data_IF_481201458801
#
_entry.id   IF_481201458801
#
_cell.length_a   1.000
_cell.length_b   1.000
_cell.length_c   1.000
_cell.angle_alpha   90.00
_cell.angle_beta   90.00
_cell.angle_gamma   90.00
#
_symmetry.space_group_name_H-M   'P 1'
#
loop_
_entity.id
_entity.type
_entity.pdbx_description
1 polymer ?
#
# COMPACT_ATOMS: atom_id res chain seq x y z
N UNK A 1 14.53 12.14 3.79
CA UNK A 1 13.17 12.76 4.40
C UNK A 1 12.09 12.47 3.98
N UNK A 2 11.47 12.33 5.67
CA UNK A 2 9.89 11.43 6.05
C UNK A 2 8.70 12.58 5.29
N UNK A 3 8.28 12.35 4.14
CA UNK A 3 7.16 13.39 3.72
C UNK A 3 5.95 13.11 4.83
N UNK A 4 5.69 13.09 5.70
CA UNK A 4 4.32 12.65 6.57
C UNK A 4 3.05 14.53 6.28
N UNK A 5 2.08 13.47 6.27
CA UNK A 5 0.87 14.59 6.13
C UNK A 5 -0.42 14.04 6.43
N UNK A 6 -1.73 14.61 7.25
CA UNK A 6 -2.56 14.00 7.20
C UNK A 6 -3.94 13.75 6.66
N UNK A 7 -4.56 12.96 6.18
CA UNK A 7 -5.64 12.98 5.76
C UNK A 7 -6.22 11.81 6.62
N UNK A 8 -7.83 12.44 7.28
CA UNK A 8 -8.83 11.03 7.78
C UNK A 8 -9.98 11.31 7.35
N UNK A 9 -11.31 10.56 6.79
CA UNK A 9 -12.25 10.59 6.19
C UNK A 9 -12.64 9.48 6.34
N UNK A 10 -14.06 9.72 6.29
CA UNK A 10 -15.29 8.40 6.82
C UNK A 10 -15.46 7.75 5.51
N UNK A 11 -16.37 6.59 5.72
CA UNK A 11 -16.91 5.82 4.59
C UNK A 11 -18.65 7.02 4.08
N UNK A 12 -18.36 7.33 3.26
CA UNK A 12 -19.71 8.10 3.14
C UNK A 12 -20.10 7.18 1.50
N UNK A 13 -21.39 7.69 1.29
CA UNK A 13 -22.16 6.72 0.57
C UNK A 13 -22.93 7.95 -0.93
N UNK A 14 -22.88 9.00 -1.00
CA UNK A 14 -23.26 9.89 -0.85
C UNK A 14 -22.62 9.93 -2.81
N UNK A 15 -23.50 10.32 -3.83
CA UNK A 15 -23.06 10.96 -4.76
C UNK A 15 -22.45 12.52 -5.39
N UNK A 16 -21.34 12.65 -6.08
CA UNK A 16 -21.03 14.08 -6.46
C UNK A 16 -22.59 14.78 -7.56
N UNK A 17 -22.73 15.65 -6.97
CA UNK A 17 -23.58 16.48 -8.31
C UNK A 17 -23.09 16.49 -9.37
N UNK A 18 -23.41 16.21 -10.51
CA UNK A 18 -22.82 16.87 -12.20
C UNK A 18 -22.40 17.79 -11.91
N UNK A 19 -23.01 19.22 -11.45
CA UNK A 19 -22.55 20.75 -11.44
C UNK A 19 -21.40 20.86 -10.59
N UNK A 20 -21.62 19.86 -9.53
CA UNK A 20 -20.11 20.25 -9.12
C UNK A 20 -19.01 19.34 -9.63
N UNK A 21 -19.05 18.51 -10.05
CA UNK A 21 -18.13 17.25 -10.92
C UNK A 21 -18.06 18.07 -12.10
N UNK A 22 -18.67 18.64 -12.98
CA UNK A 22 -18.26 19.55 -14.12
C UNK A 22 -17.27 20.62 -13.92
N UNK A 23 -17.56 21.49 -12.56
CA UNK A 23 -16.78 22.30 -12.26
C UNK A 23 -15.26 21.97 -11.44
N UNK A 24 -15.17 20.42 -11.05
CA UNK A 24 -14.07 19.97 -10.28
C UNK A 24 -12.98 19.87 -11.31
N UNK A 25 -13.82 19.06 -12.77
CA UNK A 25 -12.90 18.61 -14.04
C UNK A 25 -12.35 20.21 -14.37
N UNK A 26 -12.97 21.23 -14.58
CA UNK A 26 -12.56 22.75 -15.33
C UNK A 26 -11.66 23.21 -14.48
N UNK A 27 -11.51 23.16 -12.97
CA UNK A 27 -10.37 23.81 -12.02
C UNK A 27 -9.23 22.48 -12.21
N UNK A 28 -9.47 21.31 -12.15
CA UNK A 28 -8.58 20.43 -12.09
C UNK A 28 -7.91 20.38 -13.08
N UNK A 29 -8.29 20.65 -14.34
CA UNK A 29 -7.50 20.90 -15.56
C UNK A 29 -6.51 22.32 -15.43
N UNK A 30 -7.00 23.45 -15.29
CA UNK A 30 -6.26 24.51 -15.17
C UNK A 30 -4.75 24.25 -13.90
N UNK A 31 -5.12 23.59 -12.77
CA UNK A 31 -4.34 23.24 -11.71
C UNK A 31 -3.31 22.45 -12.36
N UNK A 32 -3.79 21.24 -13.44
CA UNK A 32 -3.22 19.98 -13.60
C UNK A 32 -1.96 21.08 -14.88
N UNK A 33 -2.36 21.60 -15.64
CA UNK A 33 -1.70 22.29 -16.96
C UNK A 33 -0.56 23.32 -16.24
N UNK A 34 -0.96 23.90 -15.37
CA UNK A 34 -0.06 25.07 -14.47
C UNK A 34 1.06 24.37 -13.83
N UNK A 35 0.98 22.92 -13.25
CA UNK A 35 1.66 22.25 -12.48
C UNK A 35 2.60 21.64 -13.68
N UNK A 36 2.01 21.03 -14.31
CA UNK A 36 3.04 20.00 -15.66
C UNK A 36 3.85 21.21 -16.49
N UNK A 37 3.35 22.18 -16.58
CA UNK A 37 3.79 23.43 -17.76
C UNK A 37 5.28 24.03 -16.77
N UNK A 38 4.92 24.32 -15.37
CA UNK A 38 5.74 24.81 -14.29
C UNK A 38 7.12 24.07 -14.23
N UNK A 39 7.09 22.31 -13.39
CA UNK A 39 7.42 21.42 -12.72
C UNK A 39 7.64 20.31 -13.60
N UNK A 40 6.86 19.83 -14.55
CA UNK A 40 6.49 18.38 -15.71
C UNK A 40 5.84 17.25 -15.13
N UNK A 41 5.61 16.50 -16.20
CA UNK A 41 5.07 15.35 -15.71
C UNK A 41 4.99 14.52 -14.92
N UNK A 42 6.55 14.14 -14.90
CA UNK A 42 7.28 13.68 -13.67
C UNK A 42 7.18 13.99 -12.09
N UNK A 43 6.95 15.49 -11.80
CA UNK A 43 6.84 16.12 -10.87
C UNK A 43 5.03 15.61 -10.31
N UNK A 44 4.78 16.22 -11.20
CA UNK A 44 3.13 15.87 -10.95
C UNK A 44 2.49 14.07 -10.69
N UNK A 45 3.46 13.35 -10.99
CA UNK A 45 3.60 12.15 -10.57
C UNK A 45 3.49 11.76 -9.29
N UNK A 46 4.53 12.23 -9.08
CA UNK A 46 5.28 12.69 -7.73
C UNK A 46 4.75 12.86 -6.65
N UNK A 47 4.10 14.47 -7.11
CA UNK A 47 3.25 15.40 -5.91
C UNK A 47 1.66 13.89 -5.55
N UNK A 48 1.27 13.56 -6.51
CA UNK A 48 -0.21 12.42 -6.37
C UNK A 48 0.14 11.57 -5.34
N UNK A 49 1.40 11.03 -5.43
CA UNK A 49 1.77 10.09 -4.73
C UNK A 49 1.67 10.09 -2.91
N UNK A 50 1.83 11.53 -3.34
CA UNK A 50 2.10 12.09 -1.33
C UNK A 50 0.68 12.30 -1.25
N UNK A 51 0.37 11.49 -0.31
CA UNK A 51 -0.54 11.31 0.70
C UNK A 51 -1.38 12.85 1.14
N UNK A 52 -0.60 13.56 1.29
CA UNK A 52 -1.00 15.27 2.01
C UNK A 52 -1.26 15.70 1.15
N UNK A 53 -0.70 15.93 -0.02
CA UNK A 53 -0.53 17.08 -1.81
C UNK A 53 -1.82 16.27 -2.36
N UNK A 54 -2.04 14.76 -2.06
CA UNK A 54 -3.26 14.48 -2.91
C UNK A 54 -4.56 14.79 -2.16
N UNK A 55 -4.12 15.12 -0.42
CA UNK A 55 -5.59 15.43 0.19
C UNK A 55 -5.73 16.60 0.09
N UNK A 56 -4.51 17.56 0.02
CA UNK A 56 -4.96 19.36 -0.48
C UNK A 56 -5.39 19.31 -1.95
N UNK A 57 -4.77 19.05 -2.68
CA UNK A 57 -5.68 19.17 -3.88
C UNK A 57 -7.37 18.71 -3.80
N UNK A 58 -7.29 17.37 -3.36
CA UNK A 58 -9.05 17.64 -3.14
C UNK A 58 -9.66 18.30 -2.76
N UNK A 59 -8.84 19.16 -1.42
CA UNK A 59 -9.63 20.19 -0.59
C UNK A 59 -9.75 21.49 -1.56
N UNK A 60 -8.74 21.56 -2.17
CA UNK A 60 -8.86 22.84 -3.21
C UNK A 60 -9.56 22.76 -4.22
N UNK A 61 -9.72 21.60 -4.88
CA UNK A 61 -10.48 21.04 -5.83
C UNK A 61 -12.44 21.58 -5.09
N UNK A 62 -12.79 21.63 -4.02
CA UNK A 62 -13.82 22.10 -3.50
C UNK A 62 -14.72 20.44 -3.07
N UNK A 63 -13.89 19.84 -3.02
CA UNK A 63 -14.07 18.47 -2.07
C UNK A 63 -13.91 18.36 -0.59
N UNK A 64 -15.12 18.06 0.38
CA UNK A 64 -15.24 17.58 1.64
C UNK A 64 -13.85 16.66 1.98
N UNK A 65 -13.14 17.30 3.07
CA UNK A 65 -11.72 17.03 3.40
C UNK A 65 -11.75 15.53 4.25
N UNK A 66 -12.71 15.21 4.55
CA UNK A 66 -13.32 14.63 5.41
C UNK A 66 -14.10 13.32 4.82
N UNK A 67 -13.82 13.24 3.60
CA UNK A 67 -14.85 12.57 2.94
C UNK A 67 -14.01 11.28 2.38
N UNK A 68 -14.61 10.03 2.49
CA UNK A 68 -13.77 9.31 1.37
C UNK A 68 -14.41 9.30 0.11
N UNK A 69 -14.88 9.73 -0.44
CA UNK A 69 -15.78 10.34 -1.66
C UNK A 69 -14.67 10.56 -2.30
N UNK A 70 -13.70 11.84 -1.51
CA UNK A 70 -12.60 12.79 -2.02
C UNK A 70 -11.77 11.95 -2.83
N UNK A 71 -11.29 10.99 -2.56
CA UNK A 71 -10.22 9.82 -3.19
C UNK A 71 -10.53 9.72 -4.30
N UNK A 72 -11.95 8.87 -4.71
CA UNK A 72 -13.17 8.59 -6.02
C UNK A 72 -13.38 10.01 -6.29
N UNK A 73 -13.76 10.28 -6.58
CA UNK A 73 -14.20 12.01 -7.12
C UNK A 73 -13.00 12.37 -7.71
N UNK A 74 -11.93 12.59 -6.90
CA UNK A 74 -10.39 13.46 -7.38
C UNK A 74 -10.23 12.58 -8.39
N UNK A 75 -9.58 11.38 -8.08
CA UNK A 75 -9.04 10.76 -9.07
C UNK A 75 -10.20 10.66 -10.62
N UNK A 76 -11.29 10.50 -10.44
CA UNK A 76 -12.53 10.79 -11.97
C UNK A 76 -12.02 12.36 -12.21
N UNK A 77 -12.42 13.17 -11.44
CA UNK A 77 -12.12 14.33 -11.89
C UNK A 77 -10.75 14.70 -12.44
N UNK A 78 -9.61 14.26 -12.05
CA UNK A 78 -8.55 14.35 -13.16
C UNK A 78 -8.10 13.73 -14.27
N UNK A 79 -8.70 12.47 -14.22
CA UNK A 79 -9.06 11.50 -15.17
C UNK A 79 -9.88 12.14 -16.62
N UNK A 80 -10.64 12.95 -16.33
CA UNK A 80 -11.51 13.60 -17.24
C UNK A 80 -11.09 15.22 -17.55
N UNK A 81 -10.29 15.48 -16.73
CA UNK A 81 -9.34 16.81 -17.00
C UNK A 81 -7.89 16.65 -17.76
N UNK A 82 -7.70 15.77 -17.93
CA UNK A 82 -7.08 15.42 -18.83
C UNK A 82 -7.41 14.78 -20.22
N UNK A 83 -8.43 14.51 -20.32
CA UNK A 83 -8.90 13.67 -21.48
C UNK A 83 -9.13 14.64 -22.58
N UNK A 84 -8.19 13.92 -23.50
CA UNK A 84 -7.84 14.77 -25.08
C UNK A 84 -6.28 15.48 -25.38
N UNK A 85 -5.89 15.82 -24.05
CA UNK A 85 -4.48 16.50 -23.60
C UNK A 85 -3.51 15.35 -22.84
N UNK A 86 -3.63 14.47 -22.89
CA UNK A 86 -3.04 13.02 -21.88
C UNK A 86 -1.28 13.22 -22.82
N UNK A 87 -1.80 13.16 -24.46
CA UNK A 87 -0.59 13.12 -25.01
C UNK A 87 0.83 14.22 -25.06
N UNK A 88 0.10 15.60 -24.52
CA UNK A 88 0.39 16.79 -24.84
C UNK A 88 1.35 17.03 -22.98
N UNK A 89 0.32 16.77 -22.22
CA UNK A 89 0.20 17.01 -20.88
C UNK A 89 1.58 15.60 -20.74
N UNK A 90 1.16 14.62 -21.08
CA UNK A 90 2.47 13.71 -20.97
C UNK A 90 2.25 13.22 -19.55
N UNK A 91 1.16 12.91 -19.28
CA UNK A 91 0.39 12.32 -18.18
C UNK A 91 -0.67 11.24 -18.52
N UNK A 92 -0.64 9.78 -18.08
CA UNK A 92 -2.01 9.09 -18.38
C UNK A 92 -2.61 8.55 -16.67
N UNK A 93 -3.91 8.57 -17.10
CA UNK A 93 -4.78 8.15 -15.51
C UNK A 93 -5.62 6.74 -15.80
N UNK A 94 -5.24 5.54 -15.35
CA UNK A 94 -6.05 4.44 -15.63
C UNK A 94 -6.55 3.63 -14.63
N UNK A 95 -7.89 3.40 -14.38
CA UNK A 95 -8.53 2.44 -13.65
C UNK A 95 -9.22 3.76 -12.72
N UNK A 96 -10.27 3.43 -11.69
CA UNK A 96 -11.00 4.05 -11.12
C UNK A 96 -12.15 2.97 -9.79
N UNK A 97 -13.41 3.55 -9.98
CA UNK A 97 -13.84 2.93 -8.67
C UNK A 97 -14.32 1.71 -9.06
N UNK A 98 -14.78 0.68 -8.14
CA UNK A 98 -15.41 -0.30 -8.27
C UNK A 98 -15.02 -1.28 -9.61
N UNK A 99 -15.89 -1.79 -10.75
CA UNK A 99 -15.39 -2.19 -12.20
C UNK A 99 -14.77 -1.75 -12.67
N UNK A 100 -14.48 -0.16 -12.51
CA UNK A 100 -13.35 0.09 -13.99
C UNK A 100 -12.09 -0.49 -12.80
N UNK A 101 -11.66 -0.39 -11.98
CA UNK A 101 -10.73 -0.55 -10.78
C UNK A 101 -9.98 -2.12 -11.86
N UNK A 102 -10.96 -2.90 -12.34
CA UNK A 102 -10.35 -3.91 -12.67
C UNK A 102 -9.60 -3.92 -14.14
N UNK A 103 -10.57 -2.87 -14.69
CA UNK A 103 -9.84 -2.65 -15.93
C UNK A 103 -8.57 -1.87 -16.27
N UNK A 104 -8.02 -1.87 -15.23
CA UNK A 104 -6.36 -0.72 -15.46
C UNK A 104 -5.60 -1.21 -15.54
N UNK A 105 -5.46 -2.78 -16.08
CA UNK A 105 -4.62 -2.80 -17.02
C UNK A 105 -4.45 -3.39 -18.38
N UNK A 106 -5.89 -3.47 -18.93
CA UNK A 106 -6.04 -3.13 -20.34
C UNK A 106 -6.15 -1.76 -20.43
N UNK A 107 -6.51 -0.72 -20.01
CA UNK A 107 -6.44 0.33 -19.96
C UNK A 107 -4.72 1.33 -20.50
N UNK A 108 -4.13 0.42 -19.54
CA UNK A 108 -2.46 0.50 -19.57
C UNK A 108 -1.95 -0.17 -21.23
N UNK A 109 -2.38 -1.42 -21.18
CA UNK A 109 -1.98 -1.46 -22.53
C UNK A 109 -2.53 -0.84 -23.99
N UNK A 110 -3.60 -0.92 -23.90
CA UNK A 110 -4.18 0.66 -24.75
C UNK A 110 -3.31 1.94 -24.76
N UNK A 111 -2.69 2.50 -23.51
CA UNK A 111 -2.15 3.41 -23.74
C UNK A 111 -0.63 3.28 -24.41
N UNK A 112 -0.20 2.07 -24.09
CA UNK A 112 1.38 1.64 -24.71
C UNK A 112 1.10 1.44 -25.94
N UNK A 113 0.08 0.94 -26.78
CA UNK A 113 -0.18 0.86 -28.20
C UNK A 113 -0.41 2.43 -28.48
N UNK A 114 -1.44 2.97 -27.56
CA UNK A 114 -1.61 4.52 -28.40
C UNK A 114 0.01 5.41 -28.72
N UNK A 115 0.66 5.26 -27.93
CA UNK A 115 1.78 5.79 -27.28
C UNK A 115 2.96 5.03 -27.99
N UNK A 116 2.95 4.14 -28.84
CA UNK A 116 3.95 3.02 -29.56
C UNK A 116 4.80 2.57 -27.88
N UNK A 117 4.35 3.00 -27.38
CA UNK A 117 5.87 2.44 -26.24
C UNK A 117 6.09 0.88 -25.81
N UNK A 118 7.62 0.72 -25.52
CA UNK A 118 8.17 -0.30 -25.89
C UNK A 118 7.27 -1.60 -24.94
N UNK A 119 7.41 -2.54 -25.16
CA UNK A 119 6.39 -3.46 -25.09
C UNK A 119 6.78 -4.42 -23.14
N UNK A 120 8.02 -3.96 -23.04
CA UNK A 120 8.60 -4.42 -21.85
C UNK A 120 8.05 -3.42 -20.96
N UNK A 121 7.95 -2.07 -21.54
CA UNK A 121 7.73 -0.78 -20.45
C UNK A 121 6.39 -0.95 -19.90
N UNK A 122 5.51 -1.53 -21.10
CA UNK A 122 3.88 -1.38 -21.45
C UNK A 122 3.40 -2.73 -20.08
N UNK A 123 4.06 -3.92 -20.44
CA UNK A 123 4.52 -4.86 -19.35
C UNK A 123 4.64 -4.92 -17.77
N UNK A 124 5.71 -4.00 -17.80
CA UNK A 124 6.30 -3.64 -16.43
C UNK A 124 4.73 -2.34 -16.10
N UNK A 125 4.61 -1.55 -16.17
CA UNK A 125 3.52 -0.74 -16.10
C UNK A 125 2.12 -1.60 -15.38
N UNK A 126 1.74 -2.97 -16.28
CA UNK A 126 0.54 -3.79 -16.26
C UNK A 126 0.86 -4.28 -14.76
N UNK A 127 2.64 -5.13 -14.41
CA UNK A 127 2.61 -5.54 -13.60
C UNK A 127 2.46 -4.66 -12.14
N UNK A 128 3.48 -3.64 -12.03
CA UNK A 128 3.30 -2.79 -11.17
C UNK A 128 1.39 -2.48 -10.74
N UNK A 129 0.79 -1.99 -11.37
CA UNK A 129 0.05 -2.01 -11.17
C UNK A 129 -1.05 -3.20 -10.54
N UNK A 130 -0.69 -4.14 -11.00
CA UNK A 130 -1.39 -5.63 -10.34
C UNK A 130 -0.78 -5.84 -8.95
N UNK A 131 0.57 -5.44 -8.96
CA UNK A 131 1.46 -6.05 -7.58
C UNK A 131 1.09 -4.92 -6.60
N UNK A 132 0.88 -3.57 -6.87
CA UNK A 132 0.40 -2.64 -5.71
C UNK A 132 -0.55 -3.38 -5.49
N UNK A 133 -1.60 -3.58 -6.50
CA UNK A 133 -3.03 -4.58 -5.60
C UNK A 133 -2.96 -5.30 -4.91
N UNK A 134 -2.27 -6.13 -5.27
CA UNK A 134 -2.33 -7.30 -4.64
C UNK A 134 -1.35 -7.86 -3.32
N UNK A 135 -0.58 -6.66 -3.34
CA UNK A 135 0.09 -6.32 -2.04
C UNK A 135 -0.79 -5.46 -0.91
N UNK A 136 -1.65 -4.69 -1.34
CA UNK A 136 -2.33 -3.90 -0.42
C UNK A 136 -3.27 -5.17 -0.04
N UNK A 137 -3.43 -6.02 -0.82
CA UNK A 137 -5.10 -7.05 -0.20
C UNK A 137 -4.65 -8.24 0.29
N UNK A 138 -3.01 -8.58 0.47
CA UNK A 138 -2.93 -10.16 0.02
C UNK A 138 -1.54 -9.88 1.75
N UNK A 139 -0.63 -8.89 1.73
CA UNK A 139 0.21 -8.64 2.15
C UNK A 139 -0.33 -7.85 3.43
N UNK A 140 -0.76 -6.79 3.25
CA UNK A 140 -1.23 -5.64 4.23
C UNK A 140 -3.10 -6.47 4.86
N UNK A 141 -3.15 -6.98 5.64
CA UNK A 141 -4.40 -7.81 6.14
C UNK A 141 -5.15 -6.92 6.99
N UNK A 142 -5.85 -5.94 7.12
CA UNK A 142 -6.48 -5.00 8.56
C UNK A 142 -7.88 -5.09 8.35
N UNK A 143 -8.52 -5.62 7.30
CA UNK A 143 -9.93 -5.72 7.00
C UNK A 143 -10.29 -5.15 5.99
N UNK A 144 -9.82 -3.93 5.15
CA UNK A 144 -10.00 -3.43 4.39
C UNK A 144 -10.20 -3.86 3.10
N UNK A 145 -11.07 -3.89 2.05
CA UNK A 145 -11.50 -4.52 0.69
C UNK A 145 -11.05 -3.39 0.08
N UNK A 146 -9.99 -3.54 -1.24
CA UNK A 146 -9.75 -2.52 -1.83
C UNK A 146 -11.56 -2.62 -2.74
N UNK A 147 -11.74 -1.19 -3.12
CA UNK A 147 -12.54 -0.52 -3.81
C UNK A 147 -11.97 0.29 -5.10
N UNK A 148 -11.16 0.81 -5.04
CA UNK A 148 -10.61 2.14 -5.84
C UNK A 148 -9.07 1.99 -6.13
N UNK A 149 -8.57 1.96 -7.40
CA UNK A 149 -7.61 2.07 -7.86
C UNK A 149 -7.50 2.72 -8.78
N UNK A 150 -6.57 3.54 -8.60
CA UNK A 150 -5.81 4.93 -9.55
C UNK A 150 -4.37 4.81 -9.85
N UNK A 151 -4.27 4.61 -11.05
CA UNK A 151 -2.83 4.43 -12.18
C UNK A 151 -2.15 5.69 -12.55
N UNK A 152 -1.04 6.12 -12.19
CA UNK A 152 -0.74 7.16 -12.94
C UNK A 152 0.51 7.13 -13.72
N UNK A 153 0.93 7.62 -14.44
CA UNK A 153 2.06 6.99 -15.33
C UNK A 153 2.28 8.63 -15.97
N UNK A 154 3.75 8.21 -16.70
CA UNK A 154 4.47 9.21 -17.54
C UNK A 154 4.75 8.28 -18.62
N UNK A 155 5.43 9.31 -19.75
CA UNK A 155 5.81 8.46 -21.23
C UNK A 155 7.45 7.77 -20.03
N UNK A 156 7.72 8.77 -19.50
CA UNK A 156 8.92 8.02 -19.43
C UNK A 156 9.19 7.24 -17.96
N UNK A 157 7.96 6.98 -18.05
CA UNK A 157 8.03 5.53 -17.22
C UNK A 157 7.64 5.54 -15.20
N UNK A 158 7.86 7.06 -14.20
CA UNK A 158 7.62 7.04 -13.12
C UNK A 158 6.37 6.56 -13.21
N UNK A 159 5.46 5.95 -12.13
CA UNK A 159 3.97 6.13 -12.03
C UNK A 159 3.96 6.08 -10.58
N UNK A 160 2.55 6.39 -9.94
CA UNK A 160 1.98 6.26 -8.88
C UNK A 160 0.63 5.57 -8.52
N UNK A 161 0.43 5.36 -7.82
CA UNK A 161 -1.07 4.28 -7.40
C UNK A 161 -1.66 5.23 -6.12
N UNK A 162 -2.71 5.40 -6.14
CA UNK A 162 -3.88 5.64 -5.47
C UNK A 162 -4.75 4.62 -5.50
N UNK A 163 -4.96 4.22 -4.07
CA UNK A 163 -5.97 2.74 -3.59
C UNK A 163 -7.04 3.35 -2.55
N UNK A 164 -7.78 2.68 -2.51
CA UNK A 164 -8.38 2.91 -1.21
C UNK A 164 -9.47 1.40 -1.30
N UNK A 165 -9.45 1.22 0.20
CA UNK A 165 -9.63 0.05 0.60
C UNK A 165 -10.98 0.64 1.71
N UNK A 166 -12.08 -0.48 2.04
CA UNK A 166 -13.53 0.46 2.65
C UNK A 166 -13.32 -1.02 3.81
N UNK A 167 -13.64 -0.36 5.12
CA UNK A 167 -14.33 -1.71 6.34
C UNK A 167 -15.73 -1.07 6.25
N UNK A 168 -16.36 -2.06 6.09
CA UNK A 168 -17.91 -1.71 6.03
C UNK A 168 -18.36 -2.12 7.62
N UNK A 169 -17.74 -2.68 8.74
CA UNK A 169 -17.93 -3.00 10.00
C UNK A 169 -17.88 -1.77 10.63
N UNK A 170 -16.75 -0.93 10.25
CA UNK A 170 -16.30 0.23 11.34
C UNK A 170 -16.64 1.25 10.71
N UNK A 171 -17.14 1.16 9.28
CA UNK A 171 -17.66 2.32 8.15
C UNK A 171 -16.24 3.16 7.92
N UNK A 172 -15.30 2.75 8.00
CA UNK A 172 -13.60 3.48 7.67
C UNK A 172 -13.54 3.22 6.08
N UNK A 173 -12.66 4.35 5.34
CA UNK A 173 -11.65 4.18 4.29
C UNK A 173 -10.08 4.12 5.03
N UNK A 174 -9.88 3.10 4.21
CA UNK A 174 -8.01 3.44 4.26
C UNK A 174 -7.44 3.70 2.62
N UNK A 175 -6.60 4.97 2.26
CA UNK A 175 -5.91 5.01 1.58
C UNK A 175 -4.46 4.33 1.03
N UNK A 176 -3.98 4.20 0.41
CA UNK A 176 -2.72 3.36 0.05
C UNK A 176 -2.28 4.26 -1.15
N UNK A 177 -1.10 4.70 -0.85
CA UNK A 177 -0.12 5.69 -2.13
C UNK A 177 1.29 4.65 -2.22
N UNK A 178 1.51 4.86 -3.31
CA UNK A 178 2.55 4.04 -4.52
C UNK A 178 3.46 5.41 -5.12
N UNK A 179 4.76 5.05 -5.02
CA UNK A 179 5.11 5.74 -5.78
C UNK A 179 6.94 5.31 -6.71
N UNK A 180 7.14 5.27 -7.66
CA UNK A 180 8.81 4.93 -8.63
C UNK A 180 8.70 5.97 -9.53
N UNK A 181 9.99 6.39 -9.67
CA UNK A 181 10.55 7.14 -10.38
C UNK A 181 11.09 6.43 -11.79
N UNK A 182 11.15 4.79 -11.62
CA UNK A 182 11.76 3.77 -12.39
C UNK A 182 10.78 2.94 -12.93
N UNK A 183 10.76 2.31 -13.87
CA UNK A 183 10.23 1.46 -14.86
C UNK A 183 11.46 0.48 -14.25
N UNK A 184 11.09 -0.48 -13.53
CA UNK A 184 11.67 -1.83 -13.03
C UNK A 184 12.34 -2.33 -14.18
N UNK A 185 13.65 -2.24 -14.49
CA UNK A 185 14.20 -3.63 -15.47
C UNK A 185 14.57 -4.35 -14.20
N UNK A 186 14.26 -5.85 -14.61
CA UNK A 186 14.82 -6.66 -13.34
C UNK A 186 16.09 -6.31 -12.88
N UNK A 187 16.51 -6.38 -11.21
CA UNK A 187 17.21 -6.67 -10.59
C UNK A 187 17.41 -8.45 -10.26
N UNK A 188 18.03 -8.89 -11.51
CA UNK A 188 18.63 -9.90 -11.51
C UNK A 188 20.18 -9.96 -12.42
N UNK A 189 20.38 -8.48 -12.41
CA UNK A 189 22.33 -8.55 -12.65
C UNK A 189 23.49 -8.42 -11.97
N UNK A 190 23.36 -9.75 -10.76
CA UNK A 190 24.84 -9.86 -10.35
C UNK A 190 26.35 -9.49 -10.74
N UNK A 191 26.52 -8.08 -10.80
CA UNK A 191 27.69 -7.88 -11.66
C UNK A 191 28.98 -7.69 -10.27
N UNK A 192 29.47 -8.61 -10.00
CA UNK A 192 31.09 -9.39 -8.89
C UNK A 192 31.66 -8.30 -9.84
N UNK A 193 31.98 -6.97 -9.27
CA UNK A 193 33.01 -5.96 -9.05
C UNK A 193 34.32 -6.76 -8.45
N UNK A 194 35.46 -7.07 -9.63
CA UNK A 194 36.79 -7.62 -8.90
C UNK A 194 37.69 -7.23 -7.86
N UNK A 195 36.77 -6.43 -7.01
CA UNK A 195 37.49 -5.50 -5.75
C UNK A 195 36.83 -6.39 -3.96
N UNK A 196 36.51 -7.04 -4.28
CA UNK A 196 35.74 -7.81 -2.87
C UNK A 196 35.20 -6.48 -1.64
N UNK A 197 35.16 -5.24 -1.70
CA UNK A 197 34.38 -4.17 -1.51
C UNK A 197 33.27 -4.13 -1.52
N UNK A 198 32.51 -4.57 -0.21
CA UNK A 198 30.81 -4.28 -0.60
C UNK A 198 30.38 -2.58 -0.38
N UNK A 199 30.23 -2.37 -1.22
CA UNK A 199 29.80 -1.28 -1.74
C UNK A 199 27.83 -1.70 -1.87
N UNK A 200 27.00 -1.28 -0.74
CA UNK A 200 25.63 -1.63 -0.84
C UNK A 200 25.47 -0.47 -1.13
N UNK A 201 25.26 -0.42 -2.59
CA UNK A 201 24.23 0.78 -3.22
C UNK A 201 23.01 0.32 -3.79
N UNK A 202 22.38 -0.60 -2.63
CA UNK A 202 20.74 -0.84 -3.50
C UNK A 202 19.42 -0.21 -2.27
N UNK A 203 19.55 1.17 -3.21
CA UNK A 203 18.41 1.40 -3.01
C UNK A 203 17.25 1.44 -4.06
N UNK A 204 17.07 -0.23 -4.15
CA UNK A 204 16.04 -0.84 -5.12
C UNK A 204 14.84 -0.77 -4.23
N UNK A 205 13.79 -0.49 -5.31
CA UNK A 205 12.41 -0.15 -4.50
C UNK A 205 12.24 -1.92 -4.66
N UNK A 206 11.46 -1.77 -3.32
CA UNK A 206 10.65 -3.15 -3.08
C UNK A 206 9.30 -3.60 -3.07
N UNK A 207 8.61 -3.58 -3.89
CA UNK A 207 7.35 -4.16 -3.46
C UNK A 207 6.71 -5.01 -2.37
N UNK A 208 7.58 -5.66 -1.55
CA UNK A 208 7.51 -6.22 -0.51
C UNK A 208 7.76 -5.90 0.55
N UNK A 209 8.39 -5.21 0.54
CA UNK A 209 8.96 -4.94 1.81
C UNK A 209 9.21 -2.88 2.08
N UNK A 210 8.41 -2.23 2.94
CA UNK A 210 8.12 -1.61 2.91
C UNK A 210 7.80 -0.43 1.91
N UNK A 211 7.06 -0.86 1.02
CA UNK A 211 6.70 -0.40 -0.35
C UNK A 211 6.21 0.92 -0.36
N UNK A 212 4.93 1.23 0.49
CA UNK A 212 4.05 2.18 0.01
C UNK A 212 4.90 3.79 0.71
N UNK A 213 4.35 4.54 0.04
CA UNK A 213 4.87 6.08 0.23
C UNK A 213 3.87 6.20 1.24
N UNK A 214 2.88 6.17 1.79
CA UNK A 214 2.31 6.52 2.83
C UNK A 214 0.90 5.85 3.04
N UNK A 215 0.35 5.47 4.04
CA UNK A 215 -1.00 4.54 4.47
C UNK A 215 -1.87 5.49 5.11
N UNK A 216 -2.85 5.92 4.33
CA UNK A 216 -3.57 6.94 5.91
C UNK A 216 -5.03 6.40 5.43
N UNK A 217 -5.65 6.59 6.60
CA UNK A 217 -6.78 6.08 7.43
C UNK A 217 -6.95 6.39 8.75
N UNK A 218 -8.36 6.60 8.98
CA UNK A 218 -8.86 7.00 10.88
C UNK A 218 -8.20 6.45 11.35
N UNK A 219 -8.53 4.92 11.17
CA UNK A 219 -8.43 4.18 12.43
C UNK A 219 -7.42 3.56 12.14
N UNK A 220 -6.53 3.52 13.40
CA UNK A 220 -5.71 1.83 13.38
C UNK A 220 -6.21 0.95 13.83
N UNK A 221 -6.01 -0.03 13.50
CA UNK A 221 -6.62 -1.52 13.87
C UNK A 221 -5.51 -2.15 14.99
N UNK A 222 -5.96 -2.54 15.71
CA UNK A 222 -5.71 -3.37 16.50
C UNK A 222 -4.80 -4.98 15.94
N UNK A 223 -5.39 -5.64 15.30
CA UNK A 223 -5.04 -6.50 14.79
C UNK A 223 -4.95 -6.58 13.23
N UNK A 224 -3.71 -6.65 13.11
CA UNK A 224 -3.57 -6.55 11.51
C UNK A 224 -2.49 -7.45 11.03
N UNK A 225 -2.15 -8.29 9.87
CA UNK A 225 -1.54 -8.72 9.95
C UNK A 225 -0.33 -8.23 8.73
N UNK A 226 0.86 -7.78 8.86
CA UNK A 226 1.26 -6.66 8.04
C UNK A 226 2.80 -7.40 7.70
N UNK A 227 2.59 -8.20 6.50
CA UNK A 227 3.36 -8.80 5.90
C UNK A 227 4.77 -7.78 4.95
N UNK A 228 4.45 -6.61 4.72
CA UNK A 228 5.31 -5.67 4.00
C UNK A 228 6.09 -4.80 4.99
N UNK A 229 6.31 -5.08 6.24
CA UNK A 229 6.70 -4.59 7.69
C UNK A 229 8.40 -5.07 7.44
N UNK A 230 9.34 -4.38 7.84
CA UNK A 230 10.60 -5.02 7.23
C UNK A 230 11.16 -5.64 8.65
N UNK A 231 10.24 -5.59 9.76
CA UNK A 231 9.97 -6.73 10.74
C UNK A 231 9.86 -8.17 10.23
N UNK A 232 8.84 -8.18 9.25
CA UNK A 232 8.42 -9.78 8.71
C UNK A 232 9.18 -10.39 7.62
N UNK A 233 10.74 -9.46 7.04
CA UNK A 233 11.76 -10.23 7.21
C UNK A 233 11.91 -11.76 6.81
N UNK A 234 12.02 -12.33 7.77
CA UNK A 234 11.89 -13.82 8.49
C UNK A 234 10.79 -14.38 7.78
N UNK A 235 10.17 -13.92 7.94
CA UNK A 235 8.44 -14.84 7.75
C UNK A 235 8.57 -15.17 5.93
N UNK A 236 8.65 -13.55 5.52
CA UNK A 236 8.48 -13.52 4.17
C UNK A 236 9.90 -14.78 3.75
N UNK A 237 10.92 -14.75 4.05
CA UNK A 237 12.24 -15.76 3.99
C UNK A 237 11.97 -17.28 3.84
N UNK A 238 11.02 -17.27 5.14
CA UNK A 238 10.54 -18.74 5.24
C UNK A 238 9.42 -19.40 4.82
N UNK A 239 8.23 -18.70 4.21
CA UNK A 239 7.46 -18.55 3.41
C UNK A 239 8.07 -19.29 2.17
N UNK A 240 8.97 -18.61 1.48
CA UNK A 240 9.70 -18.87 0.21
C UNK A 240 10.30 -20.35 0.36
N UNK A 241 11.06 -20.47 1.33
CA UNK A 241 11.81 -21.91 1.51
C UNK A 241 10.86 -22.84 1.60
N UNK A 242 9.62 -22.54 2.60
CA UNK A 242 8.49 -23.76 2.56
C UNK A 242 7.95 -23.97 1.40
N UNK A 243 7.26 -23.02 0.42
CA UNK A 243 6.87 -23.57 -1.21
C UNK A 243 8.06 -24.35 -1.84
N UNK A 244 9.30 -23.93 -1.60
CA UNK A 244 10.57 -24.50 -2.13
C UNK A 244 10.79 -26.04 -1.43
N UNK A 245 10.49 -25.80 -0.82
CA UNK A 245 10.80 -27.51 -0.14
C UNK A 245 9.87 -28.75 -0.50
N UNK A 246 8.85 -27.93 -0.87
CA UNK A 246 7.64 -28.76 -1.47
C UNK A 246 6.46 -29.17 -1.08
N UNK A 247 5.57 -29.37 -1.45
CA UNK A 247 3.98 -29.35 -1.62
C UNK A 247 4.24 -30.40 -0.16
N UNK A 248 4.45 -31.82 -0.21
CA UNK A 248 4.25 -32.57 0.84
C UNK A 248 5.02 -32.40 2.10
N UNK A 249 6.14 -31.39 2.31
CA UNK A 249 6.75 -31.42 3.72
C UNK A 249 5.66 -29.77 3.87
N UNK A 250 5.45 -28.97 3.27
CA UNK A 250 4.34 -28.04 3.54
C UNK A 250 3.10 -28.68 3.79
N UNK A 251 2.35 -29.54 3.21
CA UNK A 251 1.04 -29.86 4.11
C UNK A 251 1.38 -30.40 4.88
N UNK A 252 2.27 -31.20 5.26
CA UNK A 252 2.82 -32.27 6.57
C UNK A 252 2.54 -31.01 7.56
N UNK A 253 3.62 -29.91 7.34
CA UNK A 253 3.54 -28.70 8.47
C UNK A 253 2.02 -28.53 8.65
N UNK A 254 1.54 -27.76 7.80
CA UNK A 254 0.21 -27.49 7.88
C UNK A 254 -0.94 -28.43 8.46
N UNK A 255 -0.55 -29.50 8.63
CA UNK A 255 -1.27 -31.20 9.16
C UNK A 255 -0.85 -31.18 10.79
N UNK A 256 0.54 -30.83 11.07
CA UNK A 256 0.91 -30.41 12.55
C UNK A 256 0.25 -29.89 13.14
N UNK A 257 -0.14 -28.21 12.54
CA UNK A 257 -1.03 -27.18 13.37
C UNK A 257 -1.96 -27.80 13.41
N UNK A 258 -2.50 -28.15 12.11
CA UNK A 258 -3.65 -28.59 12.55
C UNK A 258 -4.33 -29.63 14.48
N UNK A 259 -3.44 -30.79 14.14
CA UNK A 259 -3.27 -31.70 15.38
C UNK A 259 -3.30 -30.83 17.47
N UNK A 260 -2.47 -29.31 16.66
CA UNK A 260 -2.28 -28.66 17.71
C UNK A 260 -3.03 -27.60 17.71
N UNK A 261 -3.92 -27.16 16.96
CA UNK A 261 -4.75 -26.11 17.39
C UNK A 261 -6.10 -26.19 18.01
N UNK A 262 -5.56 -26.66 19.27
CA UNK A 262 -6.91 -26.24 20.42
C UNK A 262 -7.14 -25.05 20.55
N UNK A 263 -7.99 -24.63 21.77
CA UNK A 263 -8.58 -23.28 22.48
C UNK A 263 -7.27 -23.14 23.87
N UNK A 264 -6.44 -23.99 24.07
CA UNK A 264 -6.09 -24.10 25.22
C UNK A 264 -4.61 -25.17 25.02
N UNK A 265 -3.65 -24.82 25.58
CA UNK A 265 -2.10 -25.91 25.37
C UNK A 265 -0.63 -25.45 26.83
N UNK A 266 -1.12 -26.10 27.33
CA UNK A 266 0.65 -25.63 28.30
C UNK A 266 0.62 -27.25 29.08
N UNK A 267 1.73 -28.10 28.33
CA UNK A 267 1.76 -29.35 28.67
C UNK A 267 1.93 -29.70 30.07
N UNK A 268 1.36 -30.38 31.14
CA UNK A 268 1.72 -30.91 32.02
C UNK A 268 1.88 -32.03 32.14
N UNK A 269 2.77 -33.67 32.11
CA UNK A 269 2.72 -34.94 31.77
C UNK A 269 2.63 -35.43 32.96
N UNK A 270 2.01 -36.23 33.75
CA UNK A 270 2.29 -36.48 34.98
C UNK A 270 1.68 -38.33 34.61
N UNK A 271 3.08 -39.23 34.90
CA UNK A 271 3.19 -40.42 35.07
C UNK A 271 2.44 -41.18 36.41
N UNK A 272 1.45 -42.22 36.66
CA UNK A 272 1.34 -42.85 37.56
C UNK A 272 0.98 -44.47 36.98
N UNK A 273 1.18 -45.46 37.45
CA UNK A 273 1.63 -46.92 37.27
C UNK A 273 0.93 -47.35 35.94
N UNK A 274 2.23 -47.04 35.13
CA UNK A 274 1.89 -47.38 33.50
C UNK A 274 0.61 -46.84 32.75
N UNK A 275 0.15 -45.76 33.13
CA UNK A 275 -0.59 -45.33 32.57
C UNK A 275 -0.09 -43.30 32.37
N UNK A 276 0.16 -42.20 31.21
CA UNK A 276 0.26 -41.93 30.92
C UNK A 276 -1.04 -40.47 31.02
N UNK A 277 -1.16 -39.53 31.44
CA UNK A 277 -1.93 -38.81 31.31
C UNK A 277 -1.25 -37.37 30.96
N UNK A 278 -2.09 -36.60 30.28
CA UNK A 278 -1.14 -35.80 29.82
C UNK A 278 -2.58 -34.23 29.41
N UNK A 279 -2.26 -33.14 30.40
CA UNK A 279 -2.90 -32.11 31.01
C UNK A 279 -2.08 -30.98 29.88
N UNK A 280 -3.16 -29.68 29.50
CA UNK A 280 -3.00 -28.50 28.39
C UNK A 280 -3.59 -27.59 28.82
N UNK A 281 -2.95 -26.78 29.05
CA UNK A 281 -3.47 -25.30 29.82
C UNK A 281 -2.68 -24.14 29.20
N UNK A 282 -3.14 -23.58 27.62
CA UNK A 282 -1.54 -22.24 26.94
C UNK A 282 -1.70 -21.30 28.04
N UNK A 283 -0.74 -20.72 28.15
CA UNK A 283 -1.03 -19.40 28.65
C UNK A 283 -0.41 -18.09 27.44
N UNK A 284 -1.83 -17.36 27.65
CA UNK A 284 -1.96 -16.33 26.77
C UNK A 284 -0.37 -15.28 26.68
N UNK A 285 0.60 -15.67 27.35
CA UNK A 285 1.46 -14.56 27.45
C UNK A 285 2.70 -14.51 25.64
N UNK A 286 2.52 -15.50 25.04
CA UNK A 286 3.57 -15.07 23.97
C UNK A 286 2.83 -15.35 22.58
N UNK A 287 1.36 -15.07 22.34
CA UNK A 287 0.09 -15.49 21.71
C UNK A 287 -0.60 -14.09 21.01
N UNK A 288 0.17 -13.58 20.92
CA UNK A 288 -0.35 -11.80 20.19
C UNK A 288 -1.40 -12.40 19.41
N UNK A 289 -2.97 -12.08 19.31
CA UNK A 289 -3.87 -12.57 18.54
C UNK A 289 -3.73 -12.70 16.94
N UNK A 290 -3.81 -13.51 16.53
CA UNK A 290 -3.66 -13.88 14.53
C UNK A 290 -4.94 -13.96 13.82
N UNK A 291 -4.69 -13.05 12.91
CA UNK A 291 -6.19 -13.12 12.05
C UNK A 291 -6.79 -15.07 11.57
N UNK A 292 -5.98 -15.89 12.37
CA UNK A 292 -6.04 -16.92 11.45
C UNK A 292 -6.02 -18.21 12.56
N UNK A 293 -6.81 -17.94 13.58
CA UNK A 293 -7.00 -18.51 14.90
C UNK A 293 -8.06 -19.52 14.57
N UNK A 294 -9.20 -18.55 14.02
CA UNK A 294 -10.59 -18.88 13.02
C UNK A 294 -10.63 -19.80 11.67
N UNK A 295 -9.64 -20.07 10.78
CA UNK A 295 -9.69 -19.94 9.58
C UNK A 295 -9.12 -21.29 10.10
N UNK A 296 -10.21 -22.47 9.22
CA UNK A 296 -9.58 -23.71 8.52
C UNK A 296 -9.03 -23.94 7.31
N UNK A 297 -7.73 -24.05 7.19
CA UNK A 297 -7.22 -24.28 5.45
C UNK A 297 -7.32 -25.49 5.19
N UNK A 298 -7.42 -26.52 6.09
CA UNK A 298 -7.60 -27.75 5.50
C UNK A 298 -8.39 -27.99 4.60
N UNK A 299 -9.71 -27.83 4.40
CA UNK A 299 -11.03 -27.93 3.64
C UNK A 299 -10.99 -27.12 2.53
N UNK A 300 -10.20 -26.33 2.24
CA UNK A 300 -9.89 -25.51 0.91
C UNK A 300 -9.09 -25.92 -0.15
N UNK A 301 -9.84 -26.90 -1.24
CA UNK A 301 -9.22 -26.95 -2.73
C UNK A 301 -8.76 -26.25 -3.52
N UNK A 302 -8.92 -25.23 -3.35
CA UNK A 302 -8.34 -23.55 -4.00
C UNK A 302 -7.36 -23.57 -2.77
N UNK A 303 -6.40 -23.39 -1.79
CA UNK A 303 -5.45 -23.69 -1.07
C UNK A 303 -4.54 -24.51 -1.45
N UNK A 304 -5.11 -25.79 -1.49
CA UNK A 304 -4.51 -27.27 -2.17
C UNK A 304 -4.11 -27.28 -3.55
N UNK A 305 -4.75 -26.51 -4.24
CA UNK A 305 -4.29 -26.70 -5.71
C UNK A 305 -3.46 -25.46 -5.79
N UNK A 306 -3.20 -24.60 -5.39
CA UNK A 306 -2.11 -23.19 -5.28
C UNK A 306 -1.22 -23.50 -4.54
N UNK A 307 -1.30 -23.92 -3.31
CA UNK A 307 0.09 -24.46 -3.30
C UNK A 307 0.87 -25.76 -3.45
N UNK A 308 0.12 -26.44 -4.28
CA UNK A 308 1.03 -27.22 -5.22
C UNK A 308 1.37 -26.52 -6.60
N UNK A 309 0.64 -25.62 -6.94
CA UNK A 309 0.98 -25.27 -7.96
C UNK A 309 2.21 -23.79 -8.08
N UNK A 310 2.61 -23.26 -6.85
CA UNK A 310 3.23 -22.36 -6.14
C UNK A 310 4.87 -23.24 -6.26
N UNK A 311 4.56 -24.89 -5.39
CA UNK A 311 5.50 -25.68 -5.07
C UNK A 311 6.15 -25.81 -6.35
N UNK A 312 5.15 -26.93 -7.27
CA UNK A 312 6.03 -26.59 -8.98
C UNK A 312 6.57 -25.79 -9.43
N UNK A 313 6.09 -24.17 -9.21
CA UNK A 313 7.04 -23.34 -10.04
C UNK A 313 8.22 -22.94 -9.42
N UNK A 314 8.25 -22.92 -7.76
CA UNK A 314 9.84 -22.67 -7.13
C UNK A 314 9.98 -21.18 -7.25
N UNK A 315 9.55 -19.91 -6.85
CA UNK A 315 9.32 -18.60 -7.07
C UNK A 315 10.67 -18.61 -6.37
N UNK A 316 11.92 -17.78 -6.85
CA UNK A 316 12.59 -17.38 -6.30
C UNK A 316 12.92 -15.91 -5.41
N UNK A 317 11.92 -15.68 -5.00
CA UNK A 317 11.75 -14.68 -4.03
C UNK A 317 10.21 -14.59 -3.60
N UNK A 318 9.80 -13.27 -2.45
CA UNK A 318 8.46 -13.49 -2.00
C UNK A 318 7.67 -12.32 -2.98
N UNK A 319 8.78 -11.51 -3.94
CA UNK A 319 7.75 -11.02 -4.75
C UNK A 319 7.28 -11.72 -5.61
N UNK A 320 8.00 -12.70 -6.29
CA UNK A 320 7.45 -13.89 -7.73
C UNK A 320 6.54 -14.97 -6.83
N UNK A 321 6.75 -15.08 -5.48
CA UNK A 321 5.71 -15.71 -4.86
C UNK A 321 4.08 -15.39 -4.72
N UNK A 322 4.01 -13.48 -4.39
CA UNK A 322 2.89 -13.16 -4.45
C UNK A 322 2.79 -13.03 -5.83
N UNK A 323 3.44 -12.96 -6.95
CA UNK A 323 2.91 -12.28 -8.48
C UNK A 323 2.02 -13.67 -8.95
N UNK A 324 2.66 -14.83 -8.24
CA UNK A 324 1.95 -16.16 -8.74
C UNK A 324 0.53 -16.34 -8.89
N UNK A 325 -0.48 -16.12 -10.39
CA UNK A 325 -1.65 -16.22 -10.29
C UNK A 325 -2.42 -16.98 -9.27
N UNK A 326 -3.39 -16.58 -8.28
CA UNK A 326 -4.06 -16.94 -7.32
C UNK A 326 -3.64 -17.46 -6.07
N UNK A 327 -2.46 -16.32 -5.51
CA UNK A 327 -1.41 -16.14 -4.46
C UNK A 327 -2.41 -15.07 -4.11
N UNK A 328 -3.06 -15.51 -2.80
CA UNK A 328 -3.92 -14.51 -2.56
C UNK A 328 -4.22 -14.47 -0.89
N UNK A 329 -4.36 -13.43 -0.03
CA UNK A 329 -4.47 -13.06 1.43
C UNK A 329 -4.59 -14.67 2.22
N UNK A 330 -5.60 -15.64 1.81
CA UNK A 330 -5.25 -16.30 2.71
C UNK A 330 -4.13 -17.57 2.35
N UNK A 331 -3.94 -17.46 1.16
CA UNK A 331 -2.94 -18.31 1.02
C UNK A 331 -1.41 -17.84 1.63
N UNK A 332 -1.13 -16.09 1.78
CA UNK A 332 -0.07 -15.74 2.43
C UNK A 332 -0.38 -15.97 3.35
N UNK A 333 -1.79 -15.74 4.68
CA UNK A 333 -1.88 -16.16 5.92
C UNK A 333 -1.20 -17.58 5.82
N UNK A 334 -1.62 -18.61 5.23
CA UNK A 334 -1.70 -19.80 6.06
C UNK A 334 0.25 -19.89 5.86
N UNK A 335 1.01 -19.10 4.96
CA UNK A 335 2.19 -19.65 4.73
C UNK A 335 3.15 -18.32 6.14
N UNK A 336 2.62 -17.55 6.36
CA UNK A 336 3.26 -16.95 7.72
C UNK A 336 2.71 -17.35 9.04
N UNK A 337 1.70 -18.13 8.86
CA UNK A 337 1.13 -19.00 10.07
C UNK A 337 2.14 -20.02 10.43
N UNK A 338 2.42 -20.98 9.28
CA UNK A 338 3.39 -22.27 9.45
C UNK A 338 4.83 -21.77 9.58
N UNK A 339 5.39 -20.48 9.46
CA UNK A 339 6.29 -19.85 9.48
C UNK A 339 6.55 -19.41 10.73
N UNK A 340 5.51 -18.61 11.52
CA UNK A 340 5.54 -18.13 12.54
C UNK A 340 5.53 -19.64 13.94
N UNK A 341 4.41 -20.13 13.78
CA UNK A 341 4.47 -21.32 14.82
C UNK A 341 5.29 -22.62 14.45
N UNK A 342 5.59 -23.13 13.70
CA UNK A 342 6.62 -23.82 13.47
C UNK A 342 7.96 -23.58 13.37
N UNK A 343 8.46 -22.46 12.90
CA UNK A 343 9.68 -22.23 13.00
C UNK A 343 10.13 -20.97 13.60
N UNK A 344 9.08 -20.09 14.10
CA UNK A 344 9.57 -18.89 15.53
C UNK A 344 9.98 -17.81 14.08
N UNK A 345 9.62 -17.37 12.61
CA UNK A 345 9.43 -16.03 12.07
C UNK A 345 8.05 -15.29 12.51
N UNK A 346 8.31 -15.14 13.61
CA UNK A 346 6.84 -13.87 14.05
C UNK A 346 7.10 -12.76 12.68
N UNK A 347 6.08 -12.44 11.87
CA UNK A 347 5.63 -11.39 11.31
C UNK A 347 5.30 -9.81 12.38
N UNK A 348 4.97 -8.98 11.35
CA UNK A 348 4.52 -7.62 12.06
C UNK A 348 2.99 -7.80 12.53
N UNK A 349 2.54 -7.12 13.41
CA UNK A 349 1.74 -7.21 13.63
C UNK A 349 0.95 -5.21 13.92
N UNK A 350 1.90 -5.04 13.69
CA UNK A 350 1.87 -3.56 13.64
C UNK A 350 0.87 -3.06 12.34
N UNK A 351 0.06 -2.26 12.69
CA UNK A 351 -0.66 -1.39 11.76
C UNK A 351 0.48 -0.11 10.64
N UNK A 352 0.21 -0.70 9.46
CA UNK A 352 0.85 0.10 8.67
C UNK A 352 0.44 1.74 8.42
N UNK A 353 -0.61 1.90 8.96
CA UNK A 353 -1.16 3.35 9.08
C UNK A 353 -0.05 4.15 9.10
N UNK A 354 0.05 5.24 9.16
CA UNK A 354 0.51 6.28 9.32
C UNK A 354 -0.49 7.20 9.53
N UNK A 355 -0.86 7.58 10.67
CA UNK A 355 -1.15 9.03 10.76
C UNK A 355 0.39 9.98 10.69
N UNK A 356 -0.19 10.98 9.71
CA UNK A 356 0.70 12.25 9.92
C UNK A 356 -0.65 12.59 11.36
N UNK A 357 0.23 13.28 12.14
CA UNK A 357 -0.33 14.07 12.50
C UNK A 357 1.01 15.41 12.61
N UNK A 358 0.80 16.15 11.62
CA UNK A 358 2.05 17.16 11.07
C UNK A 358 2.63 17.80 12.32
N UNK A 359 2.05 18.32 13.20
CA UNK A 359 2.22 18.92 15.01
C UNK A 359 1.28 18.26 15.83
N UNK A 360 0.87 17.08 15.55
CA UNK A 360 0.26 16.66 16.82
C UNK A 360 -1.36 17.10 16.90
N UNK A 361 -2.09 16.64 18.21
CA UNK A 361 -3.63 16.96 18.31
C UNK A 361 -3.79 17.79 19.49
N UNK A 362 -4.84 19.04 19.05
CA UNK A 362 -5.09 19.59 20.14
C UNK A 362 -5.41 19.19 21.48
N UNK A 363 -6.04 18.00 21.61
CA UNK A 363 -6.42 17.14 22.92
C UNK A 363 -5.41 15.99 22.91
N UNK A 364 -3.87 16.20 22.83
CA UNK A 364 -3.30 15.32 23.07
C UNK A 364 -3.55 13.87 22.46
N UNK A 365 -4.22 13.88 21.70
CA UNK A 365 -4.95 12.36 20.93
C UNK A 365 -4.53 13.01 19.70
N UNK A 366 -3.64 11.78 19.10
CA UNK A 366 -2.83 10.75 19.55
C UNK A 366 -1.33 10.97 20.53
N UNK A 367 -0.90 12.22 20.16
CA UNK A 367 0.24 12.94 20.94
C UNK A 367 -0.19 14.55 20.83
N UNK A 368 0.78 14.96 21.86
CA UNK A 368 0.38 16.65 22.20
C UNK A 368 1.29 17.65 20.50
N UNK A 369 0.74 18.45 20.80
CA UNK A 369 0.99 19.34 19.27
C UNK A 369 2.78 19.66 19.27
N UNK A 370 3.38 18.81 18.49
CA UNK A 370 4.76 19.33 17.78
C UNK A 370 4.74 20.33 17.48
N UNK A 371 4.93 21.72 18.42
CA UNK A 371 5.60 23.33 18.28
C UNK A 371 6.59 23.47 16.79
N UNK A 372 8.01 22.30 17.71
CA UNK A 372 9.17 22.50 16.50
C UNK A 372 8.94 22.34 15.10
N UNK A 373 7.98 21.14 15.39
CA UNK A 373 7.71 20.90 13.61
C UNK A 373 6.66 22.02 13.26
N UNK A 374 6.07 22.33 13.88
CA UNK A 374 4.74 23.35 13.39
C UNK A 374 5.43 24.60 12.76
N UNK A 375 6.28 25.62 13.34
CA UNK A 375 7.46 26.50 13.26
C UNK A 375 8.43 26.36 12.06
N UNK A 376 8.85 24.85 12.02
CA UNK A 376 9.68 24.62 10.42
C UNK A 376 8.40 24.71 9.42
N UNK A 377 7.52 23.90 9.48
CA UNK A 377 6.31 24.02 8.29
C UNK A 377 6.08 25.26 8.32
N UNK A 378 5.85 26.12 9.08
CA UNK A 378 5.54 27.77 8.89
C UNK A 378 6.39 28.44 8.04
N UNK A 379 7.68 28.00 8.51
CA UNK A 379 9.33 29.04 7.68
C UNK A 379 9.48 28.03 6.24
N UNK A 380 8.99 26.59 6.42
CA UNK A 380 9.04 26.34 4.41
C UNK A 380 7.83 26.97 3.97
N UNK A 381 6.67 27.34 4.46
CA UNK A 381 5.50 27.88 3.66
C UNK A 381 5.97 29.46 3.39
N UNK A 382 6.63 30.16 4.37
CA UNK A 382 6.72 31.51 4.18
C UNK A 382 8.45 31.87 2.77
N UNK A 383 9.42 30.51 3.01
CA UNK A 383 10.12 30.54 1.67
C UNK A 383 9.53 30.08 0.54
N UNK A 384 8.09 29.05 0.46
CA UNK A 384 7.44 28.94 -0.75
C UNK A 384 6.63 30.16 -1.34
N UNK A 385 5.81 30.78 -0.31
CA UNK A 385 5.37 31.81 -0.68
C UNK A 385 6.58 33.17 -1.51
N UNK A 386 7.51 33.42 -0.74
CA UNK A 386 8.52 34.13 -1.45
C UNK A 386 9.22 33.82 -3.14
N UNK A 387 9.01 32.64 -3.20
CA UNK A 387 9.33 32.49 -4.59
C UNK A 387 8.36 32.13 -5.31
N UNK A 388 7.09 32.32 -5.06
CA UNK A 388 5.88 32.01 -6.32
C UNK A 388 5.52 33.55 -6.67
N UNK A 389 4.93 33.42 -7.79
CA UNK A 389 5.26 34.84 -8.81
C UNK A 389 3.78 35.75 -8.68
N UNK A 390 3.16 35.62 -7.38
CA UNK A 390 2.57 36.55 -7.08
C UNK A 390 3.00 38.45 -6.42
N UNK A 391 1.75 38.99 -6.60
CA UNK A 391 2.14 40.66 -6.12
C UNK A 391 2.61 40.67 -4.99
N UNK A 392 3.32 41.90 -5.06
CA UNK A 392 4.12 42.08 -3.51
C UNK A 392 2.95 42.48 -2.74
N UNK A 393 2.11 43.12 -2.38
CA UNK A 393 0.94 43.23 -1.71
C UNK A 393 0.21 41.95 -1.33
N UNK A 394 0.10 40.99 -2.23
CA UNK A 394 -0.80 39.88 -1.96
C UNK A 394 0.52 38.70 -1.05
N UNK A 395 1.84 38.59 -2.00
CA UNK A 395 2.86 37.97 -0.64
C UNK A 395 2.94 38.36 0.68
N UNK A 396 3.10 40.09 1.11
CA UNK A 396 2.83 40.12 2.39
C UNK A 396 1.78 39.66 3.34
N UNK A 397 0.53 39.70 2.81
CA UNK A 397 -0.60 39.44 3.47
C UNK A 397 -0.84 38.31 3.65
N UNK A 398 0.02 37.27 2.63
CA UNK A 398 -0.22 35.59 3.21
C UNK A 398 0.96 35.52 4.35
N UNK A 399 2.19 36.14 4.23
CA UNK A 399 3.24 36.17 5.32
C UNK A 399 2.89 36.47 6.52
N UNK A 400 1.96 37.82 6.79
CA UNK A 400 1.46 38.31 7.46
C UNK A 400 -0.01 37.21 8.77
N UNK A 401 -0.49 36.60 7.59
CA UNK A 401 -1.66 35.53 7.95
C UNK A 401 -1.03 34.31 8.33
N UNK A 402 0.57 33.71 8.19
CA UNK A 402 1.51 32.73 8.62
C UNK A 402 1.91 33.14 9.66
N UNK A 403 2.12 34.69 10.55
CA UNK A 403 3.10 34.77 11.37
C UNK A 403 2.18 35.22 12.62
N UNK A 404 0.57 35.05 12.46
CA UNK A 404 -0.67 34.86 13.35
C UNK A 404 -0.61 33.52 14.12
#
# INVERSE_FOLDING_TARGET
MIHRGIATFTLDEGKCPKWLFERLVRLGRGMLEIIIDEYGPEEFIKRIADPVWFQALGTVLAFDWNSSGLTTILTAALKEAIRGQEKDLGVFIAGGKGKTSRKTPEEIENWGDKLNLPQEQTKSLVYNSRLSAKVDSALVQDGFQIYHHAFFFSKKGSWAVVQQGMNTVNQTARRYHWYSDKTQINADETQINADNKTQTKTSAFSFVCEPHRGIVSELKQKFVLNLVSRQSGKTRDLSVQLVQAGYHSLIKDIQILRKHSSPIHQMAVLKINNRQITFLNLENEEFKFHPVILEDFSQSRYLEKILMKVCDIKPSGYETLLATAGMGPKTMRALALVSEIIYGAKPSYEDPARYSFAHGGKDATPYPVDRQTYDQTIEMMKRAVAKIKLDFSEKRRIIQNLEK
#
